data_IF_045382419686
#
_entry.id   IF_045382419686
#
_cell.length_a   1.000
_cell.length_b   1.000
_cell.length_c   1.000
_cell.angle_alpha   90.00
_cell.angle_beta   90.00
_cell.angle_gamma   90.00
#
_symmetry.space_group_name_H-M   'P 1'
#
loop_
_entity.id
_entity.type
_entity.pdbx_description
1 polymer ?
#
# COMPACT_ATOMS: atom_id res chain seq x y z
N UNK A 1 6.21 -23.70 10.32
CA UNK A 1 4.99 -22.95 10.01
C UNK A 1 4.24 -23.98 10.38
N UNK A 2 3.03 -23.82 11.47
CA UNK A 2 2.20 -25.21 11.40
C UNK A 2 0.86 -24.88 10.93
N UNK A 3 0.54 -26.11 10.37
CA UNK A 3 -0.95 -26.39 9.72
C UNK A 3 -1.60 -25.23 10.08
N UNK A 4 -2.25 -24.72 10.92
CA UNK A 4 -3.13 -23.46 11.26
C UNK A 4 -2.28 -22.64 10.77
N UNK A 5 -0.62 -21.77 10.44
CA UNK A 5 -0.21 -21.01 9.96
C UNK A 5 -0.56 -20.99 8.77
N UNK A 6 -0.37 -22.36 8.00
CA UNK A 6 -0.29 -22.04 6.63
C UNK A 6 -1.90 -21.85 6.39
N UNK A 7 -2.69 -22.87 6.71
CA UNK A 7 -4.25 -22.42 6.46
C UNK A 7 -4.57 -20.91 6.66
N UNK A 8 -3.89 -20.01 7.33
CA UNK A 8 -4.12 -18.97 7.60
C UNK A 8 -3.58 -17.74 6.91
N UNK A 9 -2.50 -18.33 6.10
CA UNK A 9 -1.68 -17.76 5.08
C UNK A 9 -2.59 -18.00 3.54
N UNK A 10 -3.16 -19.09 3.71
CA UNK A 10 -4.21 -19.45 1.99
C UNK A 10 -5.05 -17.82 2.70
N UNK A 11 -5.66 -18.29 3.48
CA UNK A 11 -6.91 -17.01 4.19
C UNK A 11 -6.31 -15.65 3.38
N UNK A 12 -5.24 -15.52 4.22
CA UNK A 12 -4.83 -13.91 3.80
C UNK A 12 -4.89 -13.48 2.55
N UNK A 13 -4.21 -14.62 1.77
CA UNK A 13 -3.59 -14.40 0.83
C UNK A 13 -5.16 -14.29 -0.59
N UNK A 14 -6.25 -14.84 -0.33
CA UNK A 14 -7.37 -14.48 -0.95
C UNK A 14 -7.65 -13.56 -0.87
N UNK A 15 -8.11 -13.50 0.91
CA UNK A 15 -8.76 -12.22 1.28
C UNK A 15 -7.76 -10.83 0.63
N UNK A 16 -6.45 -11.02 0.65
CA UNK A 16 -5.90 -9.74 0.15
C UNK A 16 -6.43 -9.41 -1.74
N UNK A 17 -7.05 -10.46 -1.98
CA UNK A 17 -7.29 -10.13 -3.27
C UNK A 17 -8.36 -9.25 -3.59
N UNK A 18 -9.55 -10.09 -2.25
CA UNK A 18 -10.68 -8.70 -2.24
C UNK A 18 -10.38 -7.33 -1.57
N UNK A 19 -9.58 -7.37 -0.64
CA UNK A 19 -8.68 -6.31 -0.25
C UNK A 19 -8.64 -4.95 -1.81
N UNK A 20 -7.94 -5.64 -2.61
CA UNK A 20 -7.46 -4.77 -3.77
C UNK A 20 -8.55 -4.44 -4.56
N UNK A 21 -9.40 -5.70 -4.41
CA UNK A 21 -10.72 -5.20 -5.45
C UNK A 21 -11.33 -4.22 -4.53
N UNK A 22 -11.77 -4.00 -3.53
CA UNK A 22 -12.49 -2.78 -2.60
C UNK A 22 -11.45 -1.49 -2.87
N UNK A 23 -10.33 -1.65 -2.52
CA UNK A 23 -9.29 -1.11 -2.90
C UNK A 23 -9.67 0.48 -4.42
N UNK A 24 -9.53 -0.63 -5.48
CA UNK A 24 -9.97 -0.68 -6.78
C UNK A 24 -11.38 0.04 -7.08
N UNK A 25 -12.46 -0.42 -5.99
CA UNK A 25 -13.70 0.35 -6.20
C UNK A 25 -13.54 2.10 -5.22
N UNK A 26 -13.37 2.19 -4.37
CA UNK A 26 -12.94 3.47 -3.50
C UNK A 26 -12.20 4.20 -4.64
N UNK A 27 -11.01 3.94 -5.15
CA UNK A 27 -10.07 5.02 -5.85
C UNK A 27 -10.83 5.17 -7.38
N UNK A 28 -12.22 4.26 -7.88
CA UNK A 28 -12.69 5.35 -8.76
C UNK A 28 -13.83 5.68 -8.25
N UNK A 29 -14.44 5.77 -7.05
CA UNK A 29 -15.35 7.03 -6.46
C UNK A 29 -14.26 7.89 -6.10
N UNK A 30 -12.98 8.01 -5.73
CA UNK A 30 -12.29 9.35 -6.07
C UNK A 30 -11.84 9.65 -7.27
N UNK A 31 -11.41 8.95 -7.88
CA UNK A 31 -11.07 9.57 -9.40
C UNK A 31 -12.35 10.42 -10.35
N UNK A 32 -13.51 9.58 -9.85
CA UNK A 32 -14.81 10.47 -10.58
C UNK A 32 -14.58 11.84 -9.95
N UNK A 33 -15.16 11.53 -8.49
CA UNK A 33 -14.92 13.20 -8.01
C UNK A 33 -13.54 14.18 -8.34
N UNK A 34 -12.53 13.30 -8.40
CA UNK A 34 -11.36 14.44 -9.25
C UNK A 34 -11.33 15.15 -10.54
N UNK A 35 -12.27 13.95 -11.01
CA UNK A 35 -12.81 14.27 -12.45
C UNK A 35 -13.97 15.17 -12.67
N UNK A 36 -15.19 15.44 -11.82
CA UNK A 36 -15.83 16.28 -11.66
C UNK A 36 -14.72 18.34 -11.18
N UNK A 37 -14.27 17.84 -10.16
CA UNK A 37 -12.88 18.76 -10.09
C UNK A 37 -12.59 19.58 -11.27
N UNK A 38 -12.26 18.43 -11.98
CA UNK A 38 -11.35 18.76 -13.78
C UNK A 38 -12.41 19.79 -14.80
N UNK A 39 -13.28 19.02 -14.74
CA UNK A 39 -14.67 19.77 -15.44
C UNK A 39 -15.18 21.30 -14.38
N UNK A 40 -14.96 21.53 -13.90
CA UNK A 40 -15.43 22.32 -12.78
C UNK A 40 -14.61 23.38 -13.14
N UNK A 41 -12.59 23.39 -12.26
CA UNK A 41 -11.89 24.08 -13.45
C UNK A 41 -11.58 24.65 -14.81
N UNK A 42 -12.17 23.67 -15.82
CA UNK A 42 -12.63 23.73 -17.07
C UNK A 42 -13.49 25.08 -17.26
N UNK A 43 -14.77 24.66 -16.33
CA UNK A 43 -15.61 25.35 -17.11
C UNK A 43 -15.48 27.22 -16.95
N UNK A 44 -14.77 27.03 -15.42
CA UNK A 44 -14.52 28.63 -14.92
C UNK A 44 -13.63 28.95 -15.59
N UNK A 45 -12.29 28.73 -16.60
CA UNK A 45 -11.71 28.91 -17.52
C UNK A 45 -12.55 29.65 -18.78
N UNK A 46 -13.41 28.68 -19.11
CA UNK A 46 -13.98 28.31 -20.62
C UNK A 46 -15.29 29.93 -20.44
N UNK A 47 -15.86 30.02 -18.85
CA UNK A 47 -16.90 31.17 -18.46
C UNK A 47 -16.17 32.24 -18.77
N UNK A 48 -14.64 32.33 -19.09
CA UNK A 48 -14.28 34.09 -18.76
C UNK A 48 -14.20 34.25 -20.09
N UNK A 49 -13.81 35.68 -20.54
CA UNK A 49 -13.57 36.27 -22.02
C UNK A 49 -11.57 36.34 -22.20
N UNK A 50 -10.91 35.69 -22.68
CA UNK A 50 -9.41 35.29 -22.64
C UNK A 50 -8.70 35.77 -24.35
N UNK A 51 -7.51 36.30 -23.93
CA UNK A 51 -6.60 36.57 -22.66
C UNK A 51 -7.27 37.65 -21.33
N UNK A 52 -6.82 37.29 -20.42
CA UNK A 52 -6.91 37.46 -19.53
C UNK A 52 -6.28 39.00 -19.67
N UNK A 53 -7.30 40.08 -19.10
CA UNK A 53 -6.85 41.57 -18.89
C UNK A 53 -6.12 42.40 -18.20
N UNK A 54 -6.16 41.48 -17.12
CA UNK A 54 -5.30 42.00 -16.27
C UNK A 54 -4.98 40.92 -14.63
N UNK A 55 -4.62 41.49 -13.95
CA UNK A 55 -3.74 40.76 -12.51
C UNK A 55 -5.58 40.19 -11.55
N UNK A 56 -6.50 41.54 -11.75
CA UNK A 56 -7.73 41.22 -11.21
C UNK A 56 -8.13 40.17 -11.22
N UNK A 57 -8.59 39.90 -12.64
CA UNK A 57 -9.16 38.95 -13.19
C UNK A 57 -8.40 37.57 -13.22
N UNK A 58 -7.01 37.51 -13.09
CA UNK A 58 -6.18 36.65 -12.90
C UNK A 58 -6.49 35.86 -11.24
N UNK A 59 -6.43 36.78 -10.51
CA UNK A 59 -6.59 36.28 -9.07
C UNK A 59 -8.13 36.33 -8.39
N UNK A 60 -8.89 36.32 -9.45
CA UNK A 60 -10.61 36.02 -8.95
C UNK A 60 -10.86 34.57 -9.29
N UNK A 61 -9.94 34.33 -10.71
CA UNK A 61 -9.89 33.03 -11.41
C UNK A 61 -8.93 31.75 -10.16
N UNK A 62 -8.02 32.22 -9.81
CA UNK A 62 -7.25 31.84 -8.40
C UNK A 62 -8.77 31.68 -7.39
N UNK A 63 -9.00 32.46 -6.92
CA UNK A 63 -9.47 32.45 -5.73
C UNK A 63 -11.07 31.30 -5.89
N UNK A 64 -11.67 31.30 -6.91
CA UNK A 64 -12.88 30.63 -6.97
C UNK A 64 -12.22 29.01 -7.17
N UNK A 65 -11.28 28.98 -7.85
CA UNK A 65 -10.92 27.21 -8.28
C UNK A 65 -10.31 26.97 -6.98
N UNK A 66 -9.55 27.40 -6.28
CA UNK A 66 -9.14 27.74 -4.50
C UNK A 66 -10.08 27.04 -3.89
N UNK A 67 -11.02 27.67 -3.96
CA UNK A 67 -12.71 27.27 -3.23
C UNK A 67 -13.07 25.42 -3.63
N UNK A 68 -13.35 26.02 -4.84
CA UNK A 68 -13.28 24.82 -5.41
C UNK A 68 -12.58 23.34 -5.20
N UNK A 69 -11.49 23.38 -5.30
CA UNK A 69 -10.90 22.49 -5.27
C UNK A 69 -10.62 21.89 -3.62
N UNK A 70 -10.48 22.96 -2.71
CA UNK A 70 -11.07 23.11 -1.35
C UNK A 70 -11.85 21.99 -0.78
N UNK A 71 -13.05 22.59 -1.67
CA UNK A 71 -14.63 22.00 -1.40
C UNK A 71 -14.36 20.59 -1.65
N UNK A 72 -14.04 19.95 -2.95
CA UNK A 72 -13.80 18.61 -3.14
C UNK A 72 -12.77 17.78 -2.77
N UNK A 73 -11.57 18.62 -2.54
CA UNK A 73 -10.67 17.82 -1.23
C UNK A 73 -11.36 16.88 0.04
N UNK A 74 -11.93 18.66 0.35
CA UNK A 74 -13.03 17.99 1.44
C UNK A 74 -13.87 16.90 1.66
N UNK A 75 -14.48 17.05 0.64
CA UNK A 75 -15.49 15.81 0.63
C UNK A 75 -14.90 14.28 0.40
N UNK A 76 -14.04 14.46 -0.63
CA UNK A 76 -13.26 12.78 -1.02
C UNK A 76 -12.77 12.47 0.25
N UNK A 77 -11.56 13.36 1.23
CA UNK A 77 -11.18 12.92 2.52
C UNK A 77 -12.46 12.50 3.66
N UNK A 78 -13.65 13.37 3.47
CA UNK A 78 -15.17 12.50 4.47
C UNK A 78 -15.85 11.69 3.85
N UNK A 79 -15.59 10.95 2.54
CA UNK A 79 -16.10 9.79 1.91
C UNK A 79 -14.82 8.44 2.18
N UNK A 80 -13.89 8.90 1.88
CA UNK A 80 -12.37 7.98 1.95
C UNK A 80 -12.29 7.73 4.05
N UNK A 81 -12.68 8.28 4.30
CA UNK A 81 -12.48 8.34 6.10
C UNK A 81 -13.93 6.93 6.35
N UNK A 82 -14.82 7.61 5.97
CA UNK A 82 -16.23 6.92 6.27
C UNK A 82 -15.79 5.28 5.64
N UNK A 83 -15.18 5.11 4.67
CA UNK A 83 -14.90 4.27 3.65
C UNK A 83 -13.81 3.03 4.90
N UNK A 84 -12.79 3.95 5.17
CA UNK A 84 -11.78 3.62 5.81
C UNK A 84 -12.25 3.09 7.20
N UNK A 85 -13.60 3.39 7.84
CA UNK A 85 -14.10 2.86 9.07
C UNK A 85 -14.56 1.64 8.77
N UNK A 86 -15.22 1.36 8.39
CA UNK A 86 -16.17 0.41 7.71
C UNK A 86 -15.06 -0.22 7.44
N UNK A 87 -13.99 -0.69 6.23
CA UNK A 87 -12.72 -1.44 6.42
C UNK A 87 -12.38 -1.52 7.75
N UNK A 88 -11.80 -0.86 8.63
CA UNK A 88 -11.53 -1.06 9.57
C UNK A 88 -12.56 -2.13 10.49
N UNK A 89 -13.47 -2.29 10.52
CA UNK A 89 -14.54 -3.42 11.60
C UNK A 89 -14.70 -4.75 10.60
N UNK A 90 -14.22 -4.63 9.29
CA UNK A 90 -14.31 -5.81 7.84
C UNK A 90 -13.02 -6.79 8.54
N UNK A 91 -11.96 -5.59 8.43
CA UNK A 91 -10.62 -6.30 8.83
C UNK A 91 -10.60 -6.78 9.97
N UNK A 92 -11.29 -6.30 11.01
CA UNK A 92 -11.06 -6.62 12.18
C UNK A 92 -12.08 -8.39 12.98
N UNK A 93 -13.02 -8.18 11.94
CA UNK A 93 -14.36 -9.11 11.85
C UNK A 93 -13.49 -10.38 11.39
N UNK A 94 -12.61 -10.04 10.07
CA UNK A 94 -11.70 -10.82 8.91
C UNK A 94 -10.80 -11.86 10.04
N UNK A 95 -9.98 -10.69 10.72
CA UNK A 95 -8.94 -10.96 11.53
C UNK A 95 -9.13 -12.41 12.63
N UNK A 96 -10.15 -12.44 13.37
CA UNK A 96 -10.54 -13.51 14.19
C UNK A 96 -11.24 -14.46 13.83
N UNK A 97 -12.55 -14.33 12.43
CA UNK A 97 -13.02 -15.04 11.90
C UNK A 97 -11.60 -15.86 11.24
N UNK A 98 -10.85 -15.69 10.81
CA UNK A 98 -10.37 -16.14 9.69
C UNK A 98 -9.14 -17.68 10.42
N UNK A 99 -9.09 -17.22 12.13
CA UNK A 99 -8.51 -18.49 12.75
C UNK A 99 -9.38 -19.07 13.60
N UNK A 100 -10.70 -18.73 13.53
CA UNK A 100 -11.67 -19.66 13.96
C UNK A 100 -12.03 -20.54 13.28
N UNK A 101 -12.46 -20.06 11.84
CA UNK A 101 -12.51 -21.05 10.71
C UNK A 101 -12.03 -21.99 10.86
N UNK A 102 -10.61 -22.20 11.03
CA UNK A 102 -9.65 -23.10 10.85
C UNK A 102 -9.43 -24.24 12.09
N UNK A 103 -9.94 -23.89 13.66
CA UNK A 103 -10.34 -24.57 14.59
C UNK A 103 -11.87 -25.23 15.13
N UNK A 104 -11.93 -26.21 15.63
CA UNK A 104 -13.29 -27.03 16.02
C UNK A 104 -14.05 -26.02 16.98
N UNK A 105 -13.30 -25.56 17.86
CA UNK A 105 -13.64 -24.86 18.68
C UNK A 105 -12.71 -23.30 18.74
N UNK A 106 -13.86 -21.83 18.70
CA UNK A 106 -13.04 -20.69 18.55
C UNK A 106 -12.26 -20.03 19.90
N UNK A 107 -11.27 -20.17 19.07
CA UNK A 107 -10.08 -19.27 20.06
C UNK A 107 -9.43 -17.68 20.54
N UNK A 108 -9.83 -17.20 18.80
CA UNK A 108 -9.69 -15.26 18.65
C UNK A 108 -10.94 -15.22 19.21
N UNK A 109 -11.07 -14.09 20.15
CA UNK A 109 -12.01 -12.98 20.59
C UNK A 109 -11.96 -11.85 19.31
N UNK A 110 -13.35 -11.89 19.26
CA UNK A 110 -13.47 -10.21 18.35
C UNK A 110 -13.34 -9.28 19.00
N UNK A 111 -13.05 -8.08 18.15
CA UNK A 111 -12.68 -6.64 19.29
C UNK A 111 -14.28 -5.80 18.56
N UNK A 112 -14.13 -4.76 19.75
CA UNK A 112 -15.65 -4.74 19.34
C UNK A 112 -15.81 -3.09 18.34
N UNK A 113 -16.58 -2.60 17.52
CA UNK A 113 -16.58 -2.29 16.17
C UNK A 113 -16.12 -0.72 16.89
N UNK A 114 -16.67 0.32 17.94
CA UNK A 114 -15.32 1.39 17.88
C UNK A 114 -14.49 1.46 18.53
N UNK A 115 -13.79 0.15 18.41
CA UNK A 115 -12.79 0.20 19.01
C UNK A 115 -11.79 0.27 17.72
N UNK A 116 -12.15 -1.15 16.44
CA UNK A 116 -11.44 -1.53 15.50
C UNK A 116 -12.24 0.28 14.27
N UNK A 117 -13.25 0.61 14.49
CA UNK A 117 -12.75 2.43 13.67
C UNK A 117 -12.59 3.51 14.08
N UNK A 118 -12.11 3.56 15.57
CA UNK A 118 -11.23 4.21 16.40
C UNK A 118 -9.72 4.31 15.71
N UNK A 119 -9.20 2.90 15.01
CA UNK A 119 -7.93 2.94 14.33
C UNK A 119 -7.60 3.90 13.46
N UNK A 120 -8.45 4.21 12.83
CA UNK A 120 -8.30 5.37 11.49
C UNK A 120 -7.71 5.83 11.81
N UNK A 121 -8.05 6.87 12.88
CA UNK A 121 -7.86 8.08 13.45
C UNK A 121 -6.10 8.12 13.99
N UNK A 122 -5.90 7.10 14.26
CA UNK A 122 -4.30 7.07 14.63
C UNK A 122 -3.12 6.24 13.30
N UNK A 123 -3.55 6.11 12.51
CA UNK A 123 -3.50 5.43 11.33
C UNK A 123 -2.17 6.09 10.75
N UNK A 124 -1.03 6.02 10.80
CA UNK A 124 0.06 6.67 10.37
C UNK A 124 0.02 6.15 8.16
N UNK A 125 0.20 7.14 7.66
CA UNK A 125 0.29 6.87 5.76
C UNK A 125 1.89 7.38 5.81
N UNK A 126 2.96 6.71 5.76
CA UNK A 126 4.41 7.05 5.65
C UNK A 126 4.85 8.14 5.95
N UNK A 127 4.05 8.39 7.53
CA UNK A 127 4.13 9.69 8.83
C UNK A 127 3.73 10.22 8.63
N UNK A 128 2.24 10.40 7.98
CA UNK A 128 1.53 11.34 7.95
C UNK A 128 -0.28 10.93 8.03
N UNK A 129 -1.38 11.16 8.61
CA UNK A 129 -2.57 10.66 8.75
C UNK A 129 -3.14 10.79 7.65
N UNK A 130 -4.39 10.32 6.56
CA UNK A 130 -4.44 10.33 5.69
C UNK A 130 -5.25 11.89 5.45
N UNK A 131 -5.86 12.27 6.47
CA UNK A 131 -6.46 13.83 6.12
C UNK A 131 -5.06 14.62 6.08
N UNK A 132 -4.02 14.56 6.06
CA UNK A 132 -2.79 15.34 5.98
C UNK A 132 -2.64 14.80 4.64
N UNK A 133 -2.81 14.11 3.98
CA UNK A 133 -2.29 13.86 2.61
C UNK A 133 -3.11 14.30 1.56
N UNK A 134 -4.50 14.64 1.75
CA UNK A 134 -5.71 14.86 1.24
C UNK A 134 -5.37 16.39 0.94
N UNK A 135 -5.08 16.99 1.96
CA UNK A 135 -4.58 18.70 2.25
C UNK A 135 -3.60 18.49 1.67
N UNK A 136 -2.83 18.13 1.83
CA UNK A 136 -1.32 18.19 0.47
C UNK A 136 -1.53 18.01 -1.12
N UNK A 137 -2.48 17.05 -1.35
CA UNK A 137 -2.61 16.98 -2.71
C UNK A 137 -3.89 18.03 -2.91
N UNK A 138 -4.96 19.19 -2.55
CA UNK A 138 -5.74 19.90 -2.72
C UNK A 138 -4.74 21.18 -2.66
N UNK A 139 -3.62 21.08 -1.91
CA UNK A 139 -2.70 22.22 -2.36
C UNK A 139 -1.49 22.49 -3.65
N UNK A 140 -1.25 20.67 -4.02
CA UNK A 140 -0.35 20.61 -4.94
C UNK A 140 -1.25 20.99 -6.05
N UNK A 141 -2.82 20.46 -6.36
CA UNK A 141 -3.64 20.91 -7.19
C UNK A 141 -3.62 22.51 -7.75
N UNK A 142 -4.06 23.27 -6.42
CA UNK A 142 -3.90 24.78 -6.61
C UNK A 142 -3.08 25.20 -7.04
N UNK A 143 -1.58 24.82 -6.46
CA UNK A 143 -0.04 25.50 -7.02
C UNK A 143 -0.32 25.31 -8.13
N UNK A 144 -0.72 23.89 -9.29
CA UNK A 144 -0.47 23.61 -10.79
C UNK A 144 -1.59 24.55 -11.42
N UNK A 145 -2.54 24.43 -11.01
CA UNK A 145 -3.75 25.06 -11.56
C UNK A 145 -3.54 26.64 -11.56
N UNK A 146 -3.19 27.31 -10.55
CA UNK A 146 -2.29 28.66 -10.63
C UNK A 146 -1.33 28.54 -11.57
N UNK A 147 -0.44 27.92 -11.56
CA UNK A 147 0.73 27.93 -12.65
C UNK A 147 -0.12 27.66 -14.13
N UNK A 148 -0.74 27.18 -14.35
CA UNK A 148 -1.64 26.98 -15.52
C UNK A 148 -1.79 28.66 -16.13
N UNK A 149 -2.63 29.48 -15.14
CA UNK A 149 -3.21 30.28 -15.00
C UNK A 149 -2.78 31.73 -15.31
N UNK A 150 -1.89 31.52 -14.50
CA UNK A 150 -0.69 32.83 -14.31
C UNK A 150 0.28 33.20 -15.76
N UNK A 151 0.79 31.44 -16.05
CA UNK A 151 1.47 31.61 -17.47
C UNK A 151 0.48 31.53 -18.73
N UNK A 152 -0.26 31.55 -18.51
CA UNK A 152 -1.71 31.54 -19.51
C UNK A 152 -1.72 32.68 -19.84
N UNK A 153 -1.62 33.45 -19.07
CA UNK A 153 -1.96 34.90 -18.42
C UNK A 153 -0.19 35.87 -19.42
N UNK A 154 0.45 35.46 -18.68
CA UNK A 154 1.35 36.21 -19.23
C UNK A 154 2.11 35.59 -20.64
N UNK A 155 2.14 34.28 -20.85
CA UNK A 155 2.16 34.05 -22.69
C UNK A 155 1.13 34.37 -23.47
N UNK A 156 -0.35 34.87 -22.89
CA UNK A 156 -1.11 35.49 -24.06
C UNK A 156 -1.81 33.86 -24.22
N UNK A 157 -1.41 32.72 -23.72
CA UNK A 157 -2.03 31.50 -24.18
C UNK A 157 -4.05 31.54 -24.57
N UNK A 158 -4.16 30.75 -25.41
CA UNK A 158 -5.68 30.55 -25.36
C UNK A 158 -6.32 29.40 -24.44
N UNK A 159 -7.89 29.83 -24.46
CA UNK A 159 -8.25 28.83 -23.56
C UNK A 159 -7.93 27.00 -23.74
N UNK A 160 -7.76 26.85 -25.05
CA UNK A 160 -7.80 25.22 -25.22
C UNK A 160 -6.50 24.60 -24.97
N UNK A 161 -5.46 25.54 -24.90
CA UNK A 161 -4.00 25.50 -24.29
C UNK A 161 -4.24 25.22 -22.93
N UNK A 162 -4.59 26.14 -22.46
CA UNK A 162 -4.46 25.92 -20.42
C UNK A 162 -5.68 24.50 -20.23
N UNK A 163 -6.29 24.49 -21.03
CA UNK A 163 -7.14 23.26 -20.74
C UNK A 163 -6.61 22.03 -20.87
N UNK A 164 -6.19 22.29 -22.10
CA UNK A 164 -5.08 20.78 -22.73
C UNK A 164 -3.88 20.20 -21.62
N UNK A 165 -3.22 21.92 -20.68
CA UNK A 165 -2.44 21.35 -18.97
C UNK A 165 -3.24 20.75 -18.62
N UNK A 166 -5.24 21.21 -17.99
CA UNK A 166 -5.37 20.53 -16.76
C UNK A 166 -6.01 19.37 -17.33
N UNK A 167 -6.40 19.09 -18.16
CA UNK A 167 -7.20 17.63 -18.57
C UNK A 167 -6.72 16.89 -19.55
N UNK A 168 -5.62 17.70 -20.33
CA UNK A 168 -5.09 16.39 -21.21
C UNK A 168 -5.87 16.36 -22.59
N UNK A 169 -5.31 15.90 -23.54
CA UNK A 169 -5.79 15.66 -25.06
C UNK A 169 -5.81 14.18 -25.67
N UNK A 170 -6.64 13.60 -25.96
CA UNK A 170 -6.53 12.53 -26.60
C UNK A 170 -5.89 12.62 -28.10
N UNK A 171 -4.82 11.32 -28.17
CA UNK A 171 -4.54 11.34 -29.95
C UNK A 171 -5.04 12.23 -30.65
N UNK A 172 -4.61 12.50 -31.79
CA UNK A 172 -5.42 13.57 -33.01
C UNK A 172 -4.54 13.55 -34.36
N UNK A 173 -4.74 12.14 -35.14
CA UNK A 173 -3.74 12.13 -36.22
C UNK A 173 -2.47 11.85 -35.93
N UNK A 174 -1.67 11.82 -36.31
CA UNK A 174 -0.21 11.82 -35.55
C UNK A 174 0.32 12.32 -34.60
N UNK A 175 -0.80 13.49 -34.16
CA UNK A 175 -0.23 13.96 -32.65
C UNK A 175 -0.51 12.92 -31.50
N UNK A 176 0.74 12.74 -30.65
CA UNK A 176 0.94 12.11 -29.42
C UNK A 176 -0.23 12.55 -28.97
N UNK A 177 -0.88 11.51 -27.38
CA UNK A 177 -1.78 12.08 -26.79
C UNK A 177 -0.66 13.12 -25.60
N UNK A 178 -1.54 14.27 -25.12
CA UNK A 178 -1.09 14.93 -23.49
C UNK A 178 -1.65 14.59 -22.56
N UNK A 179 -0.92 14.68 -21.43
CA UNK A 179 -1.40 14.51 -19.99
C UNK A 179 -1.80 15.48 -19.82
N UNK A 180 -2.58 16.13 -19.08
CA UNK A 180 -3.01 17.32 -18.17
C UNK A 180 -2.83 16.80 -16.78
N UNK A 181 -2.20 17.45 -16.32
CA UNK A 181 -1.79 17.21 -14.32
C UNK A 181 -2.84 16.88 -13.46
N UNK A 182 -4.30 16.73 -14.61
CA UNK A 182 -5.25 16.11 -13.05
C UNK A 182 -4.96 14.41 -13.70
N UNK A 183 -4.37 13.79 -14.56
CA UNK A 183 -3.93 12.72 -14.81
C UNK A 183 -2.73 12.63 -13.35
N UNK A 184 -2.24 13.87 -13.13
CA UNK A 184 -1.11 13.19 -11.87
C UNK A 184 -2.05 13.37 -10.92
N UNK A 185 -3.00 13.79 -10.77
CA UNK A 185 -4.26 14.01 -9.08
C UNK A 185 -4.45 12.52 -8.79
N UNK A 186 -5.16 12.24 -10.11
CA UNK A 186 -6.10 10.49 -9.96
C UNK A 186 -4.73 9.79 -9.79
N UNK A 187 -3.63 9.51 -9.91
CA UNK A 187 -2.48 8.34 -9.66
C UNK A 187 -2.40 9.12 -8.43
N UNK A 188 -2.08 9.95 -7.82
CA UNK A 188 -1.82 10.55 -6.51
C UNK A 188 -3.19 9.90 -5.49
N UNK A 189 -4.09 10.26 -5.78
CA UNK A 189 -5.04 9.84 -5.13
C UNK A 189 -5.28 8.47 -5.18
N UNK A 190 -5.57 7.29 -5.99
CA UNK A 190 -5.17 6.28 -6.17
C UNK A 190 -4.38 5.55 -5.59
N UNK A 191 -2.98 6.39 -5.54
CA UNK A 191 -1.96 5.47 -4.23
C UNK A 191 -2.46 5.78 -3.17
N UNK A 192 -2.61 7.05 -2.75
CA UNK A 192 -3.17 7.44 -1.66
C UNK A 192 -4.22 6.37 -0.77
N UNK A 193 -5.20 6.11 -1.85
CA UNK A 193 -6.64 5.21 -1.52
C UNK A 193 -5.63 3.65 -1.24
N UNK A 194 -5.08 3.32 -1.53
CA UNK A 194 -4.25 1.90 -1.18
C UNK A 194 -3.76 2.02 -0.60
N UNK A 195 -2.79 2.74 -0.19
CA UNK A 195 -1.83 2.86 1.01
C UNK A 195 -3.01 2.85 2.24
N UNK A 196 -3.84 3.80 2.53
CA UNK A 196 -4.63 4.12 3.57
C UNK A 196 -5.03 3.11 4.11
N UNK A 197 -6.10 1.91 2.77
CA UNK A 197 -7.14 0.89 3.27
C UNK A 197 -6.05 -0.42 3.78
N UNK A 198 -4.69 -0.38 3.10
CA UNK A 198 -3.68 -1.17 3.40
C UNK A 198 -3.06 -1.13 4.92
N UNK A 199 -3.30 0.03 5.42
CA UNK A 199 -2.91 0.57 6.58
C UNK A 199 -3.48 0.50 7.64
N UNK A 200 -4.48 0.97 7.39
CA UNK A 200 -6.25 0.68 8.01
C UNK A 200 -6.56 -1.22 8.44
N UNK A 201 -6.23 -1.38 7.33
CA UNK A 201 -6.35 -3.15 7.23
C UNK A 201 -5.65 -4.15 8.17
N UNK A 202 -4.18 -3.52 8.14
CA UNK A 202 -3.55 -4.07 9.08
C UNK A 202 -3.22 -3.46 11.18
N UNK A 203 -4.03 -2.08 10.73
CA UNK A 203 -3.96 -1.70 12.37
C UNK A 203 -5.34 -2.28 12.58
N UNK A 204 -6.31 -2.58 12.18
CA UNK A 204 -7.66 -3.41 12.32
C UNK A 204 -7.13 -4.98 12.98
N UNK A 205 -5.99 -5.78 11.95
CA UNK A 205 -5.88 -7.06 12.62
C UNK A 205 -4.78 -7.28 13.68
N UNK A 206 -4.16 -6.08 14.03
CA UNK A 206 -3.45 -5.94 14.83
C UNK A 206 -3.83 -5.65 16.25
N UNK A 207 -5.20 -4.94 16.15
CA UNK A 207 -5.81 -4.58 17.07
C UNK A 207 -6.49 -5.98 18.03
N UNK A 208 -6.99 -6.80 16.85
CA UNK A 208 -7.40 -8.56 17.37
C UNK A 208 -5.99 -9.29 17.52
N UNK A 209 -5.16 -8.92 17.29
CA UNK A 209 -3.82 -9.69 17.28
C UNK A 209 -3.77 -9.43 19.27
N UNK A 210 -3.46 -8.07 19.03
CA UNK A 210 -3.20 -7.77 20.98
C UNK A 210 -3.86 -8.22 21.36
N UNK A 211 -5.59 -8.15 21.24
CA UNK A 211 -6.48 -8.56 22.39
C UNK A 211 -6.44 -9.72 22.53
N UNK A 212 -6.18 -10.54 21.60
CA UNK A 212 -5.90 -12.38 21.89
C UNK A 212 -4.46 -12.66 22.45
N UNK A 213 -3.37 -11.72 22.44
CA UNK A 213 -2.20 -11.84 22.65
C UNK A 213 -1.60 -12.21 24.48
N UNK A 214 -0.68 -13.08 24.72
CA UNK A 214 -0.55 -12.81 26.25
C UNK A 214 -0.26 -13.87 27.08
N UNK A 215 -0.02 -14.41 28.20
CA UNK A 215 0.36 -15.67 28.74
C UNK A 215 -0.84 -17.18 28.12
N UNK A 216 -1.94 -16.56 28.29
CA UNK A 216 -3.19 -17.26 28.07
C UNK A 216 -4.11 -17.34 26.41
N UNK A 217 -3.47 -16.20 25.95
CA UNK A 217 -3.64 -15.85 24.01
C UNK A 217 -3.24 -16.79 23.11
N UNK A 218 -4.20 -17.38 22.02
CA UNK A 218 -3.33 -17.85 20.86
C UNK A 218 -2.47 -17.10 20.30
N UNK A 219 -2.22 -15.67 20.34
CA UNK A 219 -1.03 -15.23 19.64
C UNK A 219 0.00 -15.12 20.33
N UNK A 220 1.63 -15.31 20.02
CA UNK A 220 3.01 -14.99 20.61
C UNK A 220 3.39 -14.20 20.05
N UNK A 221 3.58 -13.45 19.02
CA UNK A 221 3.44 -12.63 18.06
C UNK A 221 3.42 -12.27 16.49
N UNK A 222 3.33 -11.97 15.89
CA UNK A 222 3.82 -11.06 14.62
C UNK A 222 4.39 -12.40 13.35
N UNK A 223 3.96 -12.56 12.06
CA UNK A 223 4.65 -12.72 10.95
C UNK A 223 4.23 -12.47 9.68
N UNK A 224 5.31 -12.01 9.11
CA UNK A 224 5.02 -11.23 7.66
C UNK A 224 4.74 -12.46 7.16
N UNK A 225 3.61 -12.24 5.64
CA UNK A 225 3.53 -12.96 4.69
C UNK A 225 3.50 -11.88 3.54
N UNK A 226 4.27 -11.97 2.41
CA UNK A 226 4.32 -11.56 0.82
C UNK A 226 4.17 -11.87 0.35
N UNK A 227 3.61 -11.63 -1.06
CA UNK A 227 2.89 -12.08 -1.87
C UNK A 227 3.99 -12.65 -2.70
N UNK A 228 3.98 -13.72 -3.59
CA UNK A 228 5.00 -14.59 -4.29
C UNK A 228 4.53 -14.19 -5.77
N UNK A 229 4.67 -13.09 -6.42
CA UNK A 229 4.35 -12.47 -7.89
C UNK A 229 5.82 -11.22 -7.96
N UNK A 230 5.30 -11.21 -9.31
CA UNK A 230 6.30 -10.35 -9.87
C UNK A 230 6.34 -8.59 -9.39
N UNK A 231 5.41 -8.40 -8.91
CA UNK A 231 5.05 -6.93 -8.20
C UNK A 231 5.68 -6.45 -6.71
N UNK A 232 6.50 -8.18 -6.02
CA UNK A 232 6.72 -7.53 -4.78
C UNK A 232 8.24 -7.31 -4.56
N UNK A 233 8.74 -6.21 -4.24
CA UNK A 233 9.43 -5.58 -3.84
C UNK A 233 10.46 -6.26 -3.02
N UNK A 234 11.89 -5.71 -2.95
CA UNK A 234 13.36 -6.05 -2.50
C UNK A 234 12.89 -6.26 -1.14
N UNK A 235 12.24 -5.25 -0.18
CA UNK A 235 11.90 -5.30 1.17
C UNK A 235 10.94 -6.35 1.78
N UNK A 236 9.94 -6.63 0.65
CA UNK A 236 8.98 -7.51 1.26
C UNK A 236 9.62 -8.56 1.11
N UNK A 237 10.45 -9.06 -0.14
CA UNK A 237 10.72 -10.24 -0.56
C UNK A 237 12.07 -10.96 0.74
N UNK A 238 12.58 -9.92 1.51
CA UNK A 238 13.36 -10.04 2.35
C UNK A 238 12.64 -10.87 3.70
N UNK A 239 11.79 -9.82 4.23
CA UNK A 239 10.89 -10.03 5.63
C UNK A 239 10.07 -10.90 4.95
N UNK A 240 9.78 -11.87 4.41
CA UNK A 240 8.89 -13.20 3.87
C UNK A 240 8.73 -13.84 4.77
N UNK A 241 7.36 -14.11 5.64
CA UNK A 241 8.48 -15.23 6.89
C UNK A 241 8.73 -14.71 7.71
N UNK A 242 9.08 -13.87 7.85
CA UNK A 242 9.81 -13.19 9.36
C UNK A 242 9.35 -13.15 10.01
N UNK A 243 9.80 -13.26 11.76
CA UNK A 243 8.96 -13.18 12.90
C UNK A 243 9.11 -12.22 13.88
N UNK A 244 8.44 -12.02 14.82
CA UNK A 244 8.46 -11.03 15.74
C UNK A 244 8.04 -11.26 17.08
N UNK A 245 8.37 -11.07 18.21
CA UNK A 245 7.79 -11.47 19.13
C UNK A 245 7.16 -10.86 19.56
N UNK A 246 5.97 -10.51 20.43
CA UNK A 246 4.86 -9.38 21.27
C UNK A 246 5.44 -8.35 21.72
N UNK A 247 6.94 -8.50 22.07
CA UNK A 247 7.66 -6.68 21.76
C UNK A 247 8.04 -6.15 20.37
N UNK A 248 8.06 -7.12 19.37
CA UNK A 248 8.48 -6.40 17.84
C UNK A 248 9.85 -6.77 17.97
N UNK A 249 10.61 -7.49 19.20
CA UNK A 249 11.91 -8.30 18.83
C UNK A 249 11.70 -9.65 17.83
N UNK A 250 13.17 -9.42 16.94
CA UNK A 250 13.15 -10.24 15.97
C UNK A 250 13.38 -11.50 16.85
N UNK A 251 13.16 -12.83 16.20
CA UNK A 251 12.85 -14.08 16.31
C UNK A 251 13.66 -14.91 14.90
N UNK A 252 15.25 -15.02 15.33
CA UNK A 252 15.79 -15.80 14.37
C UNK A 252 16.17 -14.86 13.24
N UNK A 253 16.11 -13.65 13.18
CA UNK A 253 16.67 -13.03 12.34
C UNK A 253 17.02 -11.39 13.34
N UNK A 254 17.77 -10.53 12.58
CA UNK A 254 18.29 -9.14 12.85
C UNK A 254 17.58 -7.78 12.50
N UNK A 255 16.45 -8.34 11.46
CA UNK A 255 15.66 -7.10 10.79
C UNK A 255 14.64 -6.10 11.47
N UNK A 256 14.57 -5.46 11.77
CA UNK A 256 13.50 -5.14 13.05
C UNK A 256 12.37 -5.16 12.49
N UNK A 257 11.19 -4.54 13.26
CA UNK A 257 9.92 -4.87 13.08
C UNK A 257 9.02 -3.44 12.10
N UNK A 258 9.59 -2.58 12.76
CA UNK A 258 9.35 -1.20 12.41
C UNK A 258 8.09 -0.69 12.44
N UNK A 259 7.08 -0.40 11.24
CA UNK A 259 5.57 -0.51 11.37
C UNK A 259 5.05 -2.00 10.80
N UNK A 260 5.44 -2.91 10.92
CA UNK A 260 5.22 -3.99 10.16
C UNK A 260 4.58 -3.28 8.62
N UNK A 261 3.81 -4.26 7.97
CA UNK A 261 3.07 -4.00 6.90
C UNK A 261 2.13 -3.12 6.73
N UNK A 262 1.68 -2.41 5.92
CA UNK A 262 2.62 -1.67 4.81
C UNK A 262 3.89 -1.33 4.92
N UNK A 263 5.22 -1.92 4.41
CA UNK A 263 6.13 -0.87 4.29
C UNK A 263 6.77 -0.14 3.48
N UNK A 264 5.72 0.24 2.28
CA UNK A 264 6.34 1.14 1.61
C UNK A 264 5.34 1.47 0.50
N UNK A 265 4.49 2.57 -0.20
CA UNK A 265 4.09 2.89 -1.33
C UNK A 265 3.56 1.50 -1.95
N UNK A 266 2.56 1.21 -2.21
CA UNK A 266 1.47 0.04 -3.30
C UNK A 266 2.04 -1.84 -2.58
N UNK A 267 2.76 -1.19 -1.32
CA UNK A 267 2.56 -2.54 -0.26
C UNK A 267 1.61 -3.33 -0.48
N UNK A 268 1.64 -4.78 -1.04
CA UNK A 268 0.31 -6.16 -0.71
C UNK A 268 0.76 -6.99 0.28
N UNK A 269 2.05 -6.85 0.83
CA UNK A 269 2.57 -8.01 1.57
C UNK A 269 0.76 -7.76 3.33
N UNK A 270 1.04 -8.75 3.61
CA UNK A 270 0.17 -8.73 5.06
C UNK A 270 0.73 -8.91 6.23
N UNK A 271 0.26 -8.72 7.62
CA UNK A 271 1.09 -9.37 9.12
C UNK A 271 0.03 -10.27 9.33
N UNK A 272 0.20 -11.26 9.39
CA UNK A 272 -0.32 -12.76 10.42
C UNK A 272 -0.20 -12.53 12.05
N UNK A 273 -0.80 -12.96 12.76
CA UNK A 273 -0.76 -13.19 13.63
C UNK A 273 -0.08 -14.47 13.97
N UNK A 274 1.01 -14.90 14.88
CA UNK A 274 2.11 -15.68 15.00
C UNK A 274 1.49 -16.60 16.07
N UNK A 275 1.21 -17.64 15.68
CA UNK A 275 0.15 -18.46 16.62
C UNK A 275 0.98 -19.09 17.43
N UNK A 276 0.82 -19.52 18.94
CA UNK A 276 1.05 -20.59 19.86
C UNK A 276 1.05 -22.03 19.02
N UNK A 277 1.44 -23.25 18.71
CA UNK A 277 1.50 -24.52 18.55
C UNK A 277 0.04 -25.02 19.22
N UNK A 278 -0.53 -25.96 18.84
CA UNK A 278 -1.75 -26.86 19.50
C UNK A 278 -0.97 -27.61 21.10
N UNK A 279 0.38 -27.89 21.04
CA UNK A 279 1.39 -28.23 22.10
C UNK A 279 1.20 -27.27 23.14
N UNK A 280 1.66 -25.99 22.70
CA UNK A 280 1.85 -24.65 23.55
C UNK A 280 0.52 -23.98 23.98
N UNK A 281 -0.65 -24.31 23.66
CA UNK A 281 -2.06 -24.32 24.10
C UNK A 281 -2.55 -25.54 25.22
N UNK A 282 -1.73 -26.91 25.01
CA UNK A 282 -1.64 -27.92 25.98
C UNK A 282 -3.04 -28.90 25.26
N UNK A 283 -2.87 -29.30 23.73
CA UNK A 283 -3.90 -29.86 23.35
C UNK A 283 -3.19 -30.62 22.62
N UNK A 284 -2.41 -31.66 22.47
CA UNK A 284 -1.29 -32.84 21.97
C UNK A 284 -2.25 -33.52 20.81
N UNK A 285 -1.94 -33.06 19.49
CA UNK A 285 -1.95 -32.85 18.02
C UNK A 285 -0.71 -32.37 17.04
N UNK A 286 -0.45 -33.75 16.39
CA UNK A 286 0.29 -32.84 15.01
C UNK A 286 0.16 -32.24 13.99
N UNK A 287 1.43 -31.48 14.03
CA UNK A 287 1.38 -30.57 12.84
C UNK A 287 1.40 -30.84 11.10
N UNK A 288 0.30 -30.44 10.46
CA UNK A 288 0.23 -31.05 8.85
C UNK A 288 0.78 -30.28 8.16
N UNK A 289 1.60 -30.91 7.04
CA UNK A 289 2.37 -29.89 5.99
C UNK A 289 1.23 -29.61 5.16
N UNK A 290 1.06 -28.09 4.49
CA UNK A 290 0.07 -27.92 3.55
C UNK A 290 0.69 -26.58 2.84
N UNK A 291 -0.17 -25.96 1.89
CA UNK A 291 0.37 -25.47 0.35
C UNK A 291 -0.16 -23.86 0.62
N UNK A 292 0.11 -22.98 -0.01
CA UNK A 292 0.13 -21.40 -0.27
C UNK A 292 0.08 -21.09 -1.71
N UNK A 293 -0.47 -20.18 -1.76
CA UNK A 293 -1.11 -19.52 -3.32
C UNK A 293 0.56 -18.51 -3.71
N UNK A 294 0.72 -18.89 -5.43
CA UNK A 294 1.84 -18.04 -5.52
C UNK A 294 1.50 -17.71 -7.10
N UNK A 295 2.12 -17.11 -8.04
CA UNK A 295 1.82 -16.79 -9.26
C UNK A 295 1.80 -18.30 -10.82
N UNK A 296 2.04 -19.31 -9.81
CA UNK A 296 2.47 -20.55 -10.28
C UNK A 296 1.61 -21.72 -10.06
N UNK A 297 0.56 -20.95 -9.04
CA UNK A 297 -0.62 -21.84 -7.81
C UNK A 297 0.37 -22.42 -7.24
N UNK A 298 -0.42 -23.32 -6.42
CA UNK A 298 -0.08 -23.75 -5.35
C UNK A 298 1.16 -23.99 -5.49
N UNK A 299 1.98 -23.62 -3.97
CA UNK A 299 3.05 -24.39 -3.31
C UNK A 299 3.36 -24.52 -2.49
N UNK A 300 4.18 -25.50 -1.58
CA UNK A 300 4.67 -25.50 0.02
C UNK A 300 4.19 -24.06 0.59
N UNK A 301 3.82 -24.65 1.85
CA UNK A 301 3.69 -23.01 2.83
C UNK A 301 4.73 -22.80 3.52
N UNK A 302 5.45 -23.30 3.83
CA UNK A 302 6.59 -23.06 4.22
C UNK A 302 7.89 -22.88 3.39
N UNK A 303 7.66 -22.57 1.79
CA UNK A 303 8.30 -21.57 0.65
C UNK A 303 8.40 -20.26 1.28
N UNK A 304 9.23 -19.84 1.32
CA UNK A 304 9.93 -18.23 1.43
C UNK A 304 9.94 -18.01 0.06
N UNK A 305 9.86 -16.52 -0.59
CA UNK A 305 10.29 -15.94 -1.02
C UNK A 305 11.90 -16.40 -1.80
N UNK A 306 12.68 -16.54 -0.99
CA UNK A 306 13.50 -16.75 -1.53
C UNK A 306 14.08 -18.21 -1.72
N UNK A 307 13.72 -19.22 -1.63
CA UNK A 307 13.32 -20.72 -2.40
C UNK A 307 12.52 -20.77 -3.29
N UNK A 308 11.66 -20.08 -3.03
CA UNK A 308 10.40 -19.84 -4.67
C UNK A 308 11.23 -19.21 -5.36
N UNK A 309 11.99 -18.05 -5.83
CA UNK A 309 12.94 -17.51 -6.36
C UNK A 309 13.98 -18.38 -7.05
N UNK A 310 14.47 -19.30 -5.97
CA UNK A 310 15.25 -20.33 -6.65
C UNK A 310 14.74 -20.95 -7.51
N UNK A 311 13.26 -21.57 -7.69
CA UNK A 311 12.63 -22.08 -8.23
C UNK A 311 12.52 -21.23 -10.08
N UNK A 312 12.70 -20.22 -10.45
CA UNK A 312 12.38 -19.04 -11.30
C UNK A 312 13.64 -19.32 -12.49
N UNK A 313 13.28 -18.83 -13.35
CA UNK A 313 13.93 -18.54 -14.90
C UNK A 313 14.71 -17.62 -14.74
N UNK A 314 16.53 -17.69 -15.26
CA UNK A 314 17.56 -16.76 -14.73
C UNK A 314 16.62 -15.18 -15.01
N UNK A 315 16.29 -15.10 -16.36
CA UNK A 315 15.45 -13.60 -16.99
C UNK A 315 14.51 -13.63 -15.41
N UNK A 316 13.83 -13.81 -14.84
CA UNK A 316 13.07 -13.70 -13.89
C UNK A 316 13.32 -13.17 -12.64
N UNK A 317 14.33 -13.85 -12.23
CA UNK A 317 15.73 -13.58 -11.33
C UNK A 317 16.21 -12.50 -11.27
N UNK A 318 16.81 -11.70 -12.88
CA UNK A 318 17.84 -11.18 -12.83
C UNK A 318 16.61 -9.59 -13.14
N UNK A 319 15.56 -10.00 -13.37
CA UNK A 319 14.12 -8.79 -13.73
C UNK A 319 14.08 -8.57 -12.13
N UNK A 320 13.96 -9.61 -11.13
CA UNK A 320 13.43 -9.50 -9.60
C UNK A 320 14.48 -8.54 -8.83
N UNK A 321 15.68 -9.07 -8.82
CA UNK A 321 17.51 -8.36 -8.24
C UNK A 321 17.93 -7.21 -9.34
N UNK A 322 17.72 -7.52 -10.20
CA UNK A 322 19.20 -6.96 -11.74
C UNK A 322 20.09 -7.74 -11.44
N UNK A 323 20.72 -7.81 -12.22
CA UNK A 323 21.65 -8.40 -13.03
C UNK A 323 22.86 -8.96 -12.39
N UNK A 324 22.91 -7.98 -11.83
CA UNK A 324 24.44 -7.95 -10.63
C UNK A 324 24.29 -8.74 -9.17
N UNK A 325 22.69 -8.20 -8.64
CA UNK A 325 22.87 -8.78 -7.33
C UNK A 325 22.31 -10.08 -7.94
N UNK A 326 21.93 -10.44 -8.64
CA UNK A 326 21.01 -11.78 -8.83
C UNK A 326 22.44 -12.65 -9.20
N UNK A 327 23.14 -12.42 -9.78
CA UNK A 327 24.45 -13.03 -10.53
C UNK A 327 25.44 -13.94 -8.77
N UNK A 328 25.32 -12.51 -7.89
CA UNK A 328 26.24 -12.87 -6.42
C UNK A 328 25.42 -14.04 -6.02
N UNK A 329 23.49 -13.83 -5.92
CA UNK A 329 22.73 -14.41 -5.19
C UNK A 329 22.74 -15.77 -5.98
N UNK A 330 22.80 -16.16 -7.14
CA UNK A 330 23.07 -17.14 -7.12
C UNK A 330 24.36 -18.10 -7.32
N UNK A 331 25.56 -17.54 -7.00
CA UNK A 331 26.12 -17.76 -6.87
C UNK A 331 26.90 -18.19 -5.30
N UNK A 332 26.00 -17.78 -4.52
CA UNK A 332 25.61 -18.19 -2.94
C UNK A 332 26.50 -17.05 -2.18
N UNK A 333 27.24 -15.85 -3.11
CA UNK A 333 27.87 -14.87 -2.52
C UNK A 333 27.35 -14.00 -1.04
N UNK A 334 25.85 -13.98 -1.38
CA UNK A 334 24.89 -12.99 -0.86
C UNK A 334 23.44 -14.46 -0.67
N UNK A 335 22.63 -14.47 0.46
CA UNK A 335 21.39 -14.43 0.64
C UNK A 335 20.62 -12.84 -0.03
N UNK A 336 19.42 -13.25 0.15
CA UNK A 336 18.84 -11.65 0.03
C UNK A 336 18.35 -10.76 1.48
N UNK A 337 18.62 -11.42 2.38
CA UNK A 337 18.53 -10.49 3.79
C UNK A 337 19.86 -10.17 3.73
N UNK A 338 20.69 -10.34 2.81
CA UNK A 338 22.07 -9.70 2.49
C UNK A 338 21.84 -8.39 2.08
N UNK A 339 20.68 -8.23 1.08
CA UNK A 339 19.77 -7.15 -0.01
C UNK A 339 19.83 -5.49 1.20
N UNK A 340 19.76 -6.20 2.34
CA UNK A 340 19.56 -5.00 3.35
C UNK A 340 20.60 -4.23 4.14
N UNK A 341 20.74 -3.56 5.21
CA UNK A 341 21.10 -2.89 5.89
C UNK A 341 20.33 -3.54 7.23
N UNK A 342 21.35 -3.73 8.41
CA UNK A 342 20.47 -3.60 9.93
C UNK A 342 19.36 -2.97 10.45
N UNK A 343 19.64 -1.67 9.48
CA UNK A 343 18.33 -0.88 9.79
C UNK A 343 17.05 -1.56 8.61
N UNK A 344 17.19 -2.27 8.02
CA UNK A 344 16.43 -2.74 7.19
C UNK A 344 16.23 -1.97 5.80
N UNK A 345 17.57 -0.84 5.31
CA UNK A 345 17.20 -0.01 4.25
C UNK A 345 18.20 -0.95 2.68
N UNK A 346 17.25 -0.85 1.54
CA UNK A 346 18.32 -1.11 0.99
C UNK A 346 19.63 -1.24 0.09
N UNK A 347 20.29 -2.18 0.07
CA UNK A 347 22.07 -1.90 -0.38
C UNK A 347 22.07 -1.29 -1.82
N UNK A 348 22.79 -0.63 -1.94
CA UNK A 348 23.59 -0.25 -3.65
C UNK A 348 24.98 -1.27 -3.81
N UNK A 349 24.17 -1.73 -5.11
CA UNK A 349 25.36 -2.85 -5.41
C UNK A 349 27.49 -1.98 -5.01
N UNK A 350 27.73 -0.94 -4.68
CA UNK A 350 28.65 -0.99 -4.39
C UNK A 350 28.90 -0.98 -3.33
N UNK A 351 27.77 -0.79 -2.21
CA UNK A 351 28.03 -1.77 -0.77
C UNK A 351 27.80 -2.96 -0.72
N UNK A 352 27.38 -3.36 -1.52
CA UNK A 352 27.23 -4.83 -1.61
C UNK A 352 28.69 -5.55 -2.07
N UNK A 353 29.15 -4.92 -3.13
CA UNK A 353 30.75 -4.83 -3.45
C UNK A 353 31.33 -5.09 -2.25
N UNK A 354 31.50 -3.84 -1.63
CA UNK A 354 32.14 -3.48 -0.52
C UNK A 354 32.13 -4.84 0.49
N UNK A 355 30.89 -5.45 0.40
CA UNK A 355 31.12 -6.48 1.95
C UNK A 355 31.12 -7.59 1.21
N UNK A 356 30.89 -7.86 0.07
CA UNK A 356 30.55 -9.64 -0.14
C UNK A 356 32.30 -9.68 -1.15
N UNK A 357 32.56 -8.63 -1.87
CA UNK A 357 33.53 -8.38 -3.00
C UNK A 357 34.78 -7.99 -3.05
N UNK A 358 35.33 -7.80 -2.15
CA UNK A 358 35.81 -6.43 -1.74
C UNK A 358 37.19 -7.29 -2.72
N UNK A 359 37.89 -6.40 -3.38
CA UNK A 359 39.11 -6.66 -4.49
C UNK A 359 40.35 -7.39 -3.89
#
# INVERSE_FOLDING_TARGET
>A
MTRLEVLLAELYTDHGIDLIRTTAGMSKEVEEKITELAEELVKLLQGRRLPLKNVKEVNAILDEAAKAIKAQYTEIAAAHDANLRQLAVIEGGFASSSVNSLVSRPIMLGVGKNRLSAVVANTLIEGAPTKQWWLKQAADVSFRFAGVVRNGFVNGETTEQMVTQIVGRRARGDQPPVKGFMDVSKRAARTLVHNSAQAVANGARMEVYKANSGENGPVKGYRQLSTLDSHTTEICMVYDQKTWDLQFRPVGHSLPYKQGCPRHWGCRSATLPWLKTMRELGIDVDEVKSTRASMDGQVPASLNFETWLKGKSKAFQDEKLGPGRADLWRRGVITLSDLLDQRGNPLSLAQLKSLYAPD
#
